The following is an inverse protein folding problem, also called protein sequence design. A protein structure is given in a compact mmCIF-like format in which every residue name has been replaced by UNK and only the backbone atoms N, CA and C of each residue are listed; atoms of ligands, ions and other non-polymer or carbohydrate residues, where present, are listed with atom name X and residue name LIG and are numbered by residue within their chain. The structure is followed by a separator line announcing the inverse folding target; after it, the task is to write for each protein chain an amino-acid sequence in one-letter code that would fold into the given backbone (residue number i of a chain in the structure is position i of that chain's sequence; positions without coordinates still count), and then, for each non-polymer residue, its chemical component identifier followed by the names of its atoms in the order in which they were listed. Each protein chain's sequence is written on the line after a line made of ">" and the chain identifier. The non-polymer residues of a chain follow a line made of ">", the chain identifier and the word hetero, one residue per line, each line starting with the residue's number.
data_IF_157572865195
#
_entry.id   IF_157572865195
#
_cell.length_a   1.000
_cell.length_b   1.000
_cell.length_c   1.000
_cell.angle_alpha   90.00
_cell.angle_beta   90.00
_cell.angle_gamma   90.00
#
_symmetry.space_group_name_H-M   'P 1'
#
loop_
_entity.id
_entity.type
_entity.pdbx_description
1 polymer ?
#
# COMPACT_ATOMS: atom_id res chain seq x y z
N UNK A 1 38.25 -28.14 26.40
CA UNK A 1 37.76 -27.41 25.56
C UNK A 1 36.75 -26.52 26.39
N UNK A 2 37.39 -25.34 26.31
CA UNK A 2 37.07 -24.15 27.19
C UNK A 2 35.52 -23.08 26.11
N UNK A 3 34.63 -23.77 25.42
CA UNK A 3 34.14 -22.66 24.72
C UNK A 3 33.40 -21.18 25.57
N UNK A 4 34.13 -19.88 25.31
CA UNK A 4 33.87 -19.01 25.22
C UNK A 4 32.65 -18.75 25.61
N UNK A 5 31.45 -17.98 26.24
CA UNK A 5 29.93 -17.50 25.44
C UNK A 5 30.26 -16.75 24.51
N UNK A 6 29.46 -16.70 23.63
CA UNK A 6 29.15 -16.00 22.52
C UNK A 6 28.51 -14.69 22.57
N UNK A 7 29.78 -13.62 23.02
CA UNK A 7 28.82 -12.66 23.25
C UNK A 7 27.48 -11.56 21.93
N UNK A 8 26.79 -11.69 23.06
CA UNK A 8 25.36 -11.15 22.36
C UNK A 8 25.49 -9.75 22.23
N UNK A 9 26.02 -9.03 21.17
CA UNK A 9 25.58 -7.55 20.77
C UNK A 9 24.31 -7.31 22.15
N UNK A 10 24.39 -5.33 21.81
CA UNK A 10 23.72 -5.16 22.80
C UNK A 10 22.69 -4.87 21.67
N UNK A 11 21.00 -5.04 22.49
CA UNK A 11 19.56 -4.85 21.13
C UNK A 11 19.56 -3.28 20.80
N UNK A 12 19.05 -2.98 19.47
CA UNK A 12 18.61 -2.19 18.76
C UNK A 12 17.55 -1.46 20.11
N UNK A 13 17.85 0.03 20.07
CA UNK A 13 16.41 0.63 20.52
C UNK A 13 15.27 0.68 20.02
N UNK A 14 13.74 0.01 20.92
CA UNK A 14 12.83 0.40 20.30
C UNK A 14 12.40 0.92 19.42
N UNK A 15 11.88 1.20 18.32
CA UNK A 15 11.58 2.54 17.57
C UNK A 15 12.56 3.23 16.78
N UNK A 16 14.22 2.61 16.49
CA UNK A 16 15.25 2.51 16.14
C UNK A 16 15.71 1.63 15.17
N UNK A 17 15.63 1.95 13.94
CA UNK A 17 16.53 1.27 13.05
C UNK A 17 17.97 1.00 13.01
N UNK A 18 18.71 -0.30 13.47
CA UNK A 18 20.32 -0.59 13.55
C UNK A 18 20.27 0.50 12.33
N UNK A 19 20.17 0.76 11.40
CA UNK A 19 20.73 1.35 9.77
C UNK A 19 19.28 2.53 9.63
N UNK A 20 19.52 4.05 9.88
CA UNK A 20 19.01 5.11 10.04
C UNK A 20 19.35 5.47 8.61
N UNK A 21 20.87 5.27 8.09
CA UNK A 21 20.78 6.04 6.56
C UNK A 21 20.54 5.17 5.68
N UNK A 22 19.66 3.35 6.20
CA UNK A 22 19.44 2.60 5.05
C UNK A 22 21.54 2.60 4.21
N UNK A 23 20.89 1.77 2.87
CA UNK A 23 21.94 1.21 2.34
C UNK A 23 22.99 2.34 1.48
N UNK A 24 24.18 2.56 1.99
CA UNK A 24 24.79 3.91 1.66
C UNK A 24 24.78 3.70 -0.18
N UNK A 25 24.80 4.71 -0.65
CA UNK A 25 24.33 4.80 -1.75
C UNK A 25 26.13 4.43 -2.64
N UNK A 26 26.14 3.74 -3.98
CA UNK A 26 27.11 3.04 -4.48
C UNK A 26 27.87 4.77 -4.85
N UNK A 27 29.41 4.89 -4.54
CA UNK A 27 29.98 5.82 -5.48
C UNK A 27 29.16 6.06 -6.98
N UNK A 28 29.46 6.98 -7.45
CA UNK A 28 28.93 7.46 -9.06
C UNK A 28 30.27 6.70 -10.08
N UNK A 29 31.59 7.08 -9.60
CA UNK A 29 32.81 6.33 -10.48
C UNK A 29 32.78 5.13 -10.35
N UNK A 30 32.04 4.29 -9.54
CA UNK A 30 32.15 2.49 -9.51
C UNK A 30 30.96 2.36 -10.17
N UNK A 31 30.30 2.68 -10.67
CA UNK A 31 28.86 2.37 -11.60
C UNK A 31 29.49 2.53 -12.90
N UNK A 32 30.11 4.04 -13.10
CA UNK A 32 30.49 4.07 -14.48
C UNK A 32 31.91 2.85 -15.07
N UNK A 33 32.52 2.60 -14.01
CA UNK A 33 33.39 1.45 -14.41
C UNK A 33 33.38 0.64 -14.60
N UNK A 34 31.74 0.06 -13.81
CA UNK A 34 31.26 -1.55 -14.13
C UNK A 34 30.38 -1.40 -15.60
N UNK A 35 30.12 -0.27 -15.78
CA UNK A 35 29.60 0.08 -17.62
C UNK A 35 31.05 -0.15 -17.73
N UNK A 36 31.62 0.49 -18.20
CA UNK A 36 32.97 0.26 -19.23
C UNK A 36 33.33 -0.93 -19.23
N UNK A 37 33.16 -1.94 -18.31
CA UNK A 37 33.14 -3.39 -18.20
C UNK A 37 32.83 -4.49 -18.94
N UNK A 38 31.52 -3.90 -19.10
CA UNK A 38 29.99 -4.48 -19.85
C UNK A 38 30.46 -5.64 -20.70
N UNK A 39 31.44 -4.42 -21.86
CA UNK A 39 31.60 -5.47 -23.53
C UNK A 39 32.42 -7.10 -22.95
N UNK A 40 33.78 -6.51 -22.20
CA UNK A 40 34.47 -7.72 -21.24
C UNK A 40 34.15 -8.78 -20.65
N UNK A 41 32.72 -8.44 -19.82
CA UNK A 41 32.00 -9.44 -19.20
C UNK A 41 31.22 -10.33 -19.69
N UNK A 42 30.60 -9.79 -20.88
CA UNK A 42 30.06 -10.42 -22.16
C UNK A 42 30.42 -11.38 -22.90
N UNK A 43 32.18 -11.08 -22.60
CA UNK A 43 32.81 -12.18 -23.28
C UNK A 43 33.30 -13.28 -22.52
N UNK A 44 33.46 -12.92 -21.46
CA UNK A 44 33.94 -13.72 -20.56
C UNK A 44 32.84 -14.62 -19.85
N UNK A 45 31.40 -14.36 -19.98
CA UNK A 45 30.45 -14.72 -20.06
C UNK A 45 30.29 -16.24 -20.94
N UNK A 46 30.27 -16.10 -22.48
CA UNK A 46 30.86 -16.20 -23.93
C UNK A 46 31.73 -17.76 -23.23
N UNK A 47 33.08 -17.21 -22.72
CA UNK A 47 34.19 -17.75 -22.63
C UNK A 47 33.70 -19.42 -21.63
N UNK A 48 33.02 -18.49 -20.31
CA UNK A 48 32.24 -19.45 -19.47
C UNK A 48 31.84 -20.82 -19.37
N UNK A 49 30.73 -19.97 -20.80
CA UNK A 49 29.41 -20.92 -21.35
C UNK A 49 30.41 -21.79 -22.22
N UNK A 50 31.59 -21.64 -22.68
CA UNK A 50 32.35 -22.88 -23.68
C UNK A 50 33.07 -24.00 -22.96
N UNK A 51 34.03 -22.96 -22.40
CA UNK A 51 35.27 -23.53 -21.47
C UNK A 51 35.04 -23.94 -19.96
N UNK A 52 34.15 -23.22 -19.63
CA UNK A 52 33.68 -23.47 -17.90
C UNK A 52 34.10 -24.96 -17.21
N UNK A 53 34.38 -25.27 -16.48
CA UNK A 53 34.95 -26.61 -15.80
C UNK A 53 33.90 -26.52 -15.09
N UNK A 54 32.85 -26.48 -14.48
CA UNK A 54 31.42 -26.81 -13.75
C UNK A 54 30.20 -26.37 -14.85
N UNK A 55 29.52 -27.42 -14.81
CA UNK A 55 28.21 -27.22 -15.52
C UNK A 55 27.12 -26.42 -15.64
N UNK A 56 27.10 -26.32 -13.82
CA UNK A 56 26.56 -25.04 -13.21
C UNK A 56 26.85 -23.58 -13.62
N UNK A 57 27.98 -23.67 -13.84
CA UNK A 57 28.84 -22.13 -14.36
C UNK A 57 28.26 -22.15 -15.86
N UNK A 58 28.38 -23.11 -17.02
CA UNK A 58 27.84 -23.35 -18.31
C UNK A 58 26.87 -22.48 -18.26
N UNK A 59 25.42 -23.26 -17.60
CA UNK A 59 24.17 -23.41 -17.68
C UNK A 59 23.69 -21.78 -16.66
N UNK A 60 24.15 -21.43 -15.56
CA UNK A 60 24.19 -20.14 -15.47
C UNK A 60 24.46 -18.87 -16.50
N UNK A 61 25.77 -19.18 -17.25
CA UNK A 61 26.27 -18.00 -17.92
C UNK A 61 25.12 -17.90 -19.13
N UNK A 62 24.82 -18.94 -19.47
CA UNK A 62 23.69 -19.20 -20.82
C UNK A 62 22.68 -18.64 -20.29
N UNK A 63 22.10 -18.81 -19.59
CA UNK A 63 21.01 -18.49 -18.89
C UNK A 63 21.19 -16.64 -18.60
N UNK A 64 21.95 -16.47 -17.87
CA UNK A 64 22.48 -15.01 -18.22
C UNK A 64 22.61 -13.90 -19.37
N UNK A 65 22.50 -15.15 -20.71
CA UNK A 65 23.14 -14.25 -21.64
C UNK A 65 21.60 -14.38 -22.20
N UNK A 66 20.72 -15.26 -22.00
CA UNK A 66 19.28 -15.55 -22.91
C UNK A 66 18.63 -13.97 -22.01
N UNK A 67 18.32 -14.21 -20.27
CA UNK A 67 17.98 -13.27 -20.07
C UNK A 67 18.10 -11.17 -20.87
N UNK A 68 19.71 -11.21 -20.96
CA UNK A 68 19.84 -10.06 -21.54
C UNK A 68 19.17 -9.65 -23.34
N UNK A 69 18.71 -10.87 -23.67
CA UNK A 69 18.67 -10.86 -25.63
C UNK A 69 17.20 -10.98 -25.70
N UNK A 70 16.41 -11.78 -24.72
CA UNK A 70 15.02 -12.01 -24.54
C UNK A 70 14.28 -11.81 -23.71
N UNK A 71 15.00 -11.11 -22.28
CA UNK A 71 14.24 -10.54 -21.70
C UNK A 71 14.17 -12.40 -20.35
N UNK A 72 13.75 -11.70 -18.76
CA UNK A 72 13.39 -12.55 -18.28
C UNK A 72 11.99 -13.04 -18.09
N UNK A 73 11.30 -14.47 -17.80
CA UNK A 73 10.08 -14.89 -18.07
C UNK A 73 9.55 -13.69 -17.04
N UNK A 74 8.33 -13.51 -17.15
CA UNK A 74 7.12 -12.66 -16.32
C UNK A 74 6.90 -13.17 -15.01
N UNK A 75 7.22 -12.46 -14.27
CA UNK A 75 6.80 -12.71 -12.58
C UNK A 75 5.82 -12.87 -12.34
N UNK A 76 4.60 -13.47 -12.47
CA UNK A 76 3.39 -13.98 -11.71
C UNK A 76 3.28 -13.08 -10.38
N UNK A 77 2.56 -12.39 -9.97
CA UNK A 77 2.42 -12.12 -8.91
C UNK A 77 0.75 -12.38 -8.05
N UNK A 78 0.66 -13.51 -8.25
CA UNK A 78 -0.68 -13.46 -7.33
C UNK A 78 -0.91 -12.75 -5.88
N UNK A 79 -2.15 -11.87 -5.33
CA UNK A 79 -2.14 -10.87 -4.58
C UNK A 79 -2.92 -11.01 -4.56
N UNK A 80 -4.14 -11.62 -2.99
CA UNK A 80 -5.13 -12.34 -2.49
C UNK A 80 -4.97 -10.80 -1.59
N UNK A 81 -6.07 -10.40 -1.69
CA UNK A 81 -6.66 -9.03 -0.94
C UNK A 81 -7.99 -9.78 -0.33
N UNK A 82 -7.75 -10.20 1.59
CA UNK A 82 -8.49 -10.22 1.92
C UNK A 82 -9.49 -9.29 2.62
N UNK A 83 -9.83 -8.07 2.42
CA UNK A 83 -10.86 -6.98 2.69
C UNK A 83 -11.78 -7.16 3.32
N UNK A 84 -11.44 -7.73 5.34
CA UNK A 84 -12.80 -8.17 5.94
C UNK A 84 -13.28 -6.55 6.50
N UNK A 85 -13.54 -5.68 5.52
CA UNK A 85 -14.68 -4.62 5.80
C UNK A 85 -16.15 -5.01 6.91
N UNK A 86 -16.02 -4.85 8.09
CA UNK A 86 -16.97 -5.08 8.85
C UNK A 86 -17.71 -3.54 8.55
N UNK A 87 -18.59 -4.06 7.40
CA UNK A 87 -19.67 -2.98 7.52
C UNK A 87 -20.77 -2.51 8.54
N UNK A 88 -20.62 -3.63 9.77
CA UNK A 88 -21.76 -4.30 10.62
C UNK A 88 -21.67 -2.83 11.62
N UNK A 89 -20.19 -2.14 11.57
CA UNK A 89 -20.22 -1.09 12.54
C UNK A 89 -21.00 0.41 12.01
N UNK A 90 -20.46 0.38 10.62
CA UNK A 90 -20.78 1.64 9.87
C UNK A 90 -22.39 1.74 10.14
N UNK A 91 -23.10 0.16 9.72
CA UNK A 91 -24.82 -0.20 10.26
C UNK A 91 -25.29 0.69 11.49
N UNK A 92 -24.58 -0.39 12.22
CA UNK A 92 -25.32 0.10 13.27
C UNK A 92 -24.56 1.97 14.11
N UNK A 93 -23.99 2.66 13.43
CA UNK A 93 -24.01 3.85 13.34
C UNK A 93 -24.74 4.44 12.93
N UNK A 94 -25.43 4.00 11.60
CA UNK A 94 -26.37 4.68 11.06
C UNK A 94 -28.00 4.52 11.16
N UNK A 95 -28.13 3.24 12.25
CA UNK A 95 -29.15 3.11 12.95
C UNK A 95 -29.47 4.18 14.08
N UNK A 96 -28.17 4.18 14.95
CA UNK A 96 -28.07 4.86 16.14
C UNK A 96 -28.15 6.16 16.02
N UNK A 97 -27.74 6.96 14.69
CA UNK A 97 -27.82 8.47 14.55
C UNK A 97 -29.80 8.77 13.98
N UNK A 98 -30.09 7.66 13.34
CA UNK A 98 -31.73 7.21 12.88
C UNK A 98 -32.44 7.68 14.15
N UNK A 99 -32.18 7.20 15.11
CA UNK A 99 -32.94 6.69 16.12
C UNK A 99 -32.55 8.05 17.21
N UNK A 100 -31.46 8.55 17.19
CA UNK A 100 -31.14 10.09 17.68
C UNK A 100 -32.13 11.05 16.89
N UNK A 101 -32.20 10.81 15.82
CA UNK A 101 -33.03 12.07 14.99
C UNK A 101 -34.66 11.87 15.00
N UNK A 102 -35.34 10.75 15.48
CA UNK A 102 -36.75 11.05 15.45
C UNK A 102 -36.70 11.33 16.53
N UNK A 103 -35.79 11.01 18.06
CA UNK A 103 -35.91 11.50 19.33
C UNK A 103 -36.10 13.35 19.11
N UNK A 104 -35.59 13.80 18.37
CA UNK A 104 -35.76 15.44 18.71
C UNK A 104 -36.25 15.86 17.32
N UNK A 105 -37.05 15.33 16.84
CA UNK A 105 -37.94 15.54 16.23
C UNK A 105 -39.23 15.75 16.77
N UNK A 106 -38.89 17.16 18.28
CA UNK A 106 -40.34 17.72 18.71
C UNK A 106 -41.17 18.17 17.81
N UNK A 107 -42.27 17.74 18.08
CA UNK A 107 -43.74 18.01 17.37
C UNK A 107 -43.15 19.99 16.82
N UNK A 108 -43.62 20.15 15.60
CA UNK A 108 -43.57 21.05 15.16
C UNK A 108 -45.31 21.56 15.21
N UNK A 109 -45.28 22.66 15.92
CA UNK A 109 -46.76 23.14 16.27
C UNK A 109 -47.86 23.06 15.41
N UNK A 110 -48.77 22.59 15.42
CA UNK A 110 -49.65 22.87 14.38
C UNK A 110 -50.46 24.08 14.75
N UNK A 111 -50.38 25.36 14.03
CA UNK A 111 -50.95 26.27 13.70
C UNK A 111 -52.82 26.04 13.61
N UNK A 112 -53.70 25.71 14.28
CA UNK A 112 -54.82 25.42 13.75
C UNK A 112 -55.35 27.20 13.64
N UNK A 113 -56.00 27.46 12.70
CA UNK A 113 -56.13 28.60 12.02
C UNK A 113 -57.78 28.82 12.64
N UNK A 114 -58.16 29.59 13.20
CA UNK A 114 -59.58 30.44 13.46
C UNK A 114 -59.72 31.22 12.30
N UNK A 115 -60.73 30.87 11.56
CA UNK A 115 -62.10 31.76 11.03
C UNK A 115 -62.21 32.72 11.76
N UNK A 116 -62.37 34.21 11.32
CA UNK A 116 -62.64 35.20 11.84
C UNK A 116 -63.79 35.51 10.67
N UNK A 117 -65.04 35.16 10.98
CA UNK A 117 -66.00 35.93 10.43
C UNK A 117 -66.66 37.07 10.57
N UNK A 118 -66.34 37.63 9.53
CA UNK A 118 -66.41 39.56 9.43
C UNK A 118 -68.00 39.56 9.28
N UNK A 119 -68.55 40.33 10.16
CA UNK A 119 -70.29 40.39 10.08
C UNK A 119 -70.05 41.55 8.69
N UNK A 120 -70.91 41.36 7.91
CA UNK A 120 -71.09 41.96 6.85
C UNK A 120 -72.04 42.97 7.10
N UNK A 121 -71.93 44.50 7.49
CA UNK A 121 -72.68 45.14 7.81
C UNK A 121 -73.48 45.52 6.59
N UNK A 122 -74.75 45.20 6.68
CA UNK A 122 -75.78 46.12 5.56
C UNK A 122 -76.59 46.84 6.12
N UNK A 123 -75.90 48.08 5.37
CA UNK A 123 -76.66 49.52 5.68
C UNK A 123 -77.00 49.67 4.08
N UNK A 124 -77.80 49.61 3.24
CA UNK A 124 -78.53 50.37 2.29
C UNK A 124 -79.39 49.74 2.65
N UNK A 125 -80.88 50.61 3.00
CA UNK A 125 -81.64 50.61 2.20
C UNK A 125 -82.48 52.25 2.93
N UNK A 126 -82.69 52.99 1.86
CA UNK A 126 -83.70 54.21 1.37
C UNK A 126 -83.00 55.94 2.42
#
# INVERSE_FOLDING_TARGET
>A
MTDKPKVVGKPFAKGQSGNLNGRPAIPPEVKEAAKAHTLLAIETLVDVMKNGKNEASRVNSAVAMLNRGWGAPTQQVDVEHTHKQDWSALLSALDAHNVAKTLTRSEAPVIEGNVIEAELVKDIED
#
